data_IF_197287305249
#
_entry.id   IF_197287305249
#
_cell.length_a   1.000
_cell.length_b   1.000
_cell.length_c   1.000
_cell.angle_alpha   90.00
_cell.angle_beta   90.00
_cell.angle_gamma   90.00
#
_symmetry.space_group_name_H-M   'P 1'
#
loop_
_entity.id
_entity.type
_entity.pdbx_description
1 polymer ?
#
# COMPACT_ATOMS: atom_id res chain seq x y z
N UNK A 1 -11.89 -11.97 -9.66
CA UNK A 1 -12.24 -10.19 -9.93
C UNK A 1 -10.86 -9.72 -9.85
N UNK A 2 -10.26 -9.23 -10.57
CA UNK A 2 -8.90 -8.65 -10.72
C UNK A 2 -8.96 -7.21 -10.56
N UNK A 3 -8.59 -6.77 -9.22
CA UNK A 3 -9.03 -5.31 -9.09
C UNK A 3 -7.68 -4.61 -9.17
N UNK A 4 -6.93 -4.76 -10.74
CA UNK A 4 -6.14 -3.87 -11.44
C UNK A 4 -6.98 -3.21 -12.06
N UNK A 5 -6.05 -1.94 -12.28
CA UNK A 5 -6.46 -1.22 -13.46
C UNK A 5 -5.65 -2.11 -14.87
N UNK A 6 -6.16 -1.77 -15.96
CA UNK A 6 -5.33 -2.63 -17.22
C UNK A 6 -5.39 -1.56 -18.29
N UNK A 7 -4.44 -1.36 -18.38
CA UNK A 7 -3.94 -0.21 -19.97
C UNK A 7 -3.38 -1.01 -20.77
N UNK A 8 -3.95 -0.55 -22.43
CA UNK A 8 -3.93 -1.35 -23.24
C UNK A 8 -3.24 -3.09 -22.94
N UNK A 9 -4.04 -3.57 -22.65
CA UNK A 9 -3.51 -4.79 -22.08
C UNK A 9 -2.63 -4.92 -21.01
N UNK A 10 -2.10 -3.74 -20.71
CA UNK A 10 -1.42 -4.30 -19.10
C UNK A 10 -1.79 -3.88 -18.25
N UNK A 11 -1.57 -4.78 -17.54
CA UNK A 11 -1.65 -4.71 -16.00
C UNK A 11 -0.79 -3.38 -14.79
N UNK A 12 -1.30 -2.64 -14.31
CA UNK A 12 -0.72 -1.28 -13.88
C UNK A 12 -1.09 -1.04 -12.60
N UNK A 13 -0.46 -0.78 -11.89
CA UNK A 13 -0.44 0.04 -10.08
C UNK A 13 -1.02 0.82 -10.16
N UNK A 14 -2.34 1.06 -10.10
CA UNK A 14 -2.44 2.65 -9.72
C UNK A 14 -3.48 2.54 -8.42
N UNK A 15 -4.07 3.47 -8.34
CA UNK A 15 -4.87 4.21 -6.53
C UNK A 15 -5.75 5.70 -7.29
N UNK A 16 -7.00 5.39 -7.48
CA UNK A 16 -7.90 5.98 -8.08
C UNK A 16 -8.52 6.68 -6.69
N UNK A 17 -8.64 8.04 -6.81
CA UNK A 17 -9.68 8.64 -5.69
C UNK A 17 -10.95 9.26 -6.51
N UNK A 18 -11.87 9.09 -5.33
CA UNK A 18 -12.86 9.23 -5.51
C UNK A 18 -13.91 10.38 -4.28
N UNK A 19 -15.03 11.43 -5.08
CA UNK A 19 -16.12 11.95 -4.37
C UNK A 19 -16.31 11.38 -4.10
N UNK A 20 -17.27 11.32 -2.52
CA UNK A 20 -18.69 10.31 -2.07
C UNK A 20 -19.39 11.56 -2.35
N UNK A 21 -20.71 10.92 -3.22
CA UNK A 21 -21.49 11.57 -3.28
C UNK A 21 -22.80 10.46 -2.38
N UNK A 22 -23.24 10.78 -1.21
CA UNK A 22 -24.44 10.09 -0.90
C UNK A 22 -25.38 11.25 -0.22
N UNK A 23 -26.77 10.87 -0.56
CA UNK A 23 -27.55 11.16 -0.72
C UNK A 23 -28.48 10.70 0.23
N UNK A 24 -29.86 10.51 0.89
CA UNK A 24 -30.93 9.43 1.20
C UNK A 24 -31.56 8.49 0.77
N UNK A 25 -31.05 8.72 -0.98
CA UNK A 25 -31.73 7.97 -2.08
C UNK A 25 -30.87 7.14 -2.94
N UNK A 26 -29.18 7.70 -2.91
CA UNK A 26 -28.37 7.33 -3.66
C UNK A 26 -26.90 7.38 -3.01
N UNK A 27 -26.08 6.18 -3.23
CA UNK A 27 -24.42 6.53 -2.96
C UNK A 27 -23.85 6.54 -4.22
N UNK A 28 -22.76 7.84 -4.82
CA UNK A 28 -22.27 7.60 -5.82
C UNK A 28 -20.73 7.49 -5.68
N UNK A 29 -20.17 7.15 -6.55
CA UNK A 29 -18.30 7.85 -6.40
C UNK A 29 -17.99 7.88 -7.79
N UNK A 30 -18.02 9.80 -7.33
CA UNK A 30 -17.43 10.50 -8.75
C UNK A 30 -16.06 10.52 -8.59
N UNK A 31 -15.31 9.92 -9.94
CA UNK A 31 -14.50 9.63 -9.96
C UNK A 31 -13.51 11.34 -10.04
N UNK A 32 -12.22 11.98 -9.64
CA UNK A 32 -11.63 13.07 -9.69
C UNK A 32 -9.90 12.80 -10.19
N UNK A 33 -9.11 11.61 -9.76
CA UNK A 33 -8.27 11.51 -9.98
C UNK A 33 -7.31 9.88 -10.44
N UNK A 34 -6.30 9.70 -10.69
CA UNK A 34 -5.79 8.59 -11.03
C UNK A 34 -4.61 8.39 -10.70
N UNK A 35 -3.82 8.05 -9.58
CA UNK A 35 -2.45 8.22 -9.50
C UNK A 35 -1.86 7.10 -10.12
N UNK A 36 -0.98 7.00 -10.79
CA UNK A 36 -0.21 5.88 -11.45
C UNK A 36 1.46 6.50 -10.99
N UNK A 37 2.16 5.19 -10.65
CA UNK A 37 3.37 5.63 -10.25
C UNK A 37 4.54 4.46 -10.83
N UNK A 38 5.70 4.50 -11.27
CA UNK A 38 6.42 3.34 -11.23
C UNK A 38 6.98 2.85 -10.20
N UNK A 39 6.95 3.27 -8.87
CA UNK A 39 7.23 2.22 -7.89
C UNK A 39 5.67 1.13 -7.22
N UNK A 40 4.54 1.68 -8.02
CA UNK A 40 3.46 0.94 -7.93
C UNK A 40 3.69 -0.76 -8.50
N UNK A 41 4.61 -1.61 -7.69
CA UNK A 41 4.92 -2.96 -8.58
C UNK A 41 3.47 -3.45 -8.38
N UNK A 42 2.81 -4.10 -7.02
CA UNK A 42 2.01 -4.61 -7.22
C UNK A 42 1.28 -3.78 -5.74
N UNK A 43 0.47 -2.89 -5.92
CA UNK A 43 0.05 -2.24 -4.92
C UNK A 43 -0.98 -3.20 -4.21
N UNK A 44 -1.34 -3.08 -3.20
CA UNK A 44 -2.27 -4.24 -1.99
C UNK A 44 -3.20 -3.10 -1.77
N UNK A 45 -2.89 -2.16 -0.68
CA UNK A 45 -3.87 -1.28 -0.03
C UNK A 45 -3.23 -0.29 0.25
N UNK A 46 -4.11 0.46 0.46
CA UNK A 46 -4.07 2.55 0.82
C UNK A 46 -4.61 3.23 2.22
N UNK A 47 -3.39 3.57 2.75
CA UNK A 47 -4.32 4.20 4.03
C UNK A 47 -4.20 5.57 3.83
N UNK A 48 -5.00 6.56 3.36
CA UNK A 48 -5.49 8.12 3.44
C UNK A 48 -5.08 8.65 4.77
N UNK A 49 -4.00 9.73 4.37
CA UNK A 49 -3.65 10.75 5.41
C UNK A 49 -5.05 11.60 5.66
N UNK A 50 -4.86 12.28 3.96
CA UNK A 50 -5.58 13.69 3.94
C UNK A 50 -5.73 14.02 2.09
N UNK A 51 -6.44 14.33 2.04
CA UNK A 51 -6.61 15.04 0.31
C UNK A 51 -5.28 14.83 -0.52
N UNK A 52 -3.95 14.92 0.13
CA UNK A 52 -3.31 15.34 -0.39
C UNK A 52 -1.79 14.41 -0.50
N UNK A 53 -2.56 13.45 0.71
CA UNK A 53 -1.37 12.88 1.41
C UNK A 53 -1.89 11.02 1.49
N UNK A 54 -1.26 10.08 1.00
CA UNK A 54 -1.67 9.02 1.35
C UNK A 54 -0.38 7.68 1.08
N UNK A 55 -0.54 6.95 2.04
CA UNK A 55 0.21 5.97 2.29
C UNK A 55 0.01 4.23 1.07
N UNK A 56 0.82 3.61 0.75
CA UNK A 56 0.52 2.71 -0.28
C UNK A 56 1.64 0.96 -0.09
N UNK A 57 0.89 0.11 0.23
CA UNK A 57 1.55 -1.16 0.17
C UNK A 57 1.58 -1.71 -0.88
N UNK A 58 3.22 -2.41 -1.06
CA UNK A 58 3.12 -3.20 -1.99
C UNK A 58 3.07 -4.35 -1.60
N UNK A 59 2.29 -5.46 -2.37
CA UNK A 59 2.68 -6.81 -1.56
C UNK A 59 3.57 -7.64 -2.32
N UNK A 60 4.10 -7.37 -3.63
CA UNK A 60 5.29 -7.83 -4.04
C UNK A 60 6.23 -6.88 -4.69
N UNK A 61 7.94 -7.29 -4.58
CA UNK A 61 8.27 -6.65 -5.71
C UNK A 61 8.36 -7.18 -6.86
N UNK A 62 8.58 -8.42 -7.27
CA UNK A 62 8.40 -8.97 -8.65
C UNK A 62 6.77 -9.25 -9.11
N UNK A 63 6.28 -8.22 -9.96
CA UNK A 63 5.08 -8.79 -10.68
C UNK A 63 5.08 -10.44 -11.21
N UNK A 64 4.11 -10.75 -11.51
CA UNK A 64 4.20 -12.46 -11.55
C UNK A 64 3.98 -12.70 -13.09
N UNK A 65 2.98 -11.11 -13.84
CA UNK A 65 3.07 -11.16 -15.06
C UNK A 65 4.51 -10.77 -15.72
N UNK A 66 5.70 -10.23 -15.17
CA UNK A 66 6.74 -9.87 -15.79
C UNK A 66 7.75 -10.77 -15.40
N UNK A 67 7.88 -11.40 -14.63
CA UNK A 67 8.92 -12.61 -14.13
C UNK A 67 8.27 -13.69 -13.18
N UNK A 68 7.73 -14.45 -13.68
CA UNK A 68 6.77 -15.36 -13.07
C UNK A 68 7.63 -16.00 -12.26
N UNK A 69 8.48 -16.74 -12.33
CA UNK A 69 10.01 -17.66 -11.64
C UNK A 69 10.49 -16.23 -10.79
N UNK A 70 11.01 -14.81 -10.84
CA UNK A 70 11.38 -14.63 -9.81
C UNK A 70 10.38 -14.11 -8.56
N UNK A 71 8.58 -14.01 -9.07
CA UNK A 71 7.41 -13.70 -7.87
C UNK A 71 7.58 -14.89 -7.31
N UNK A 72 7.81 -16.22 -7.66
CA UNK A 72 7.42 -17.58 -7.16
C UNK A 72 9.04 -17.54 -6.08
N UNK A 73 10.16 -17.11 -6.46
CA UNK A 73 10.92 -17.09 -5.36
C UNK A 73 10.81 -16.39 -4.59
N UNK A 74 10.49 -14.83 -4.81
CA UNK A 74 10.27 -14.18 -3.87
C UNK A 74 9.28 -14.60 -2.28
N UNK A 75 7.78 -15.23 -3.09
CA UNK A 75 7.07 -15.79 -2.59
C UNK A 75 7.50 -16.89 -1.46
N UNK A 76 8.48 -17.89 -1.96
CA UNK A 76 8.76 -19.19 -1.46
C UNK A 76 9.75 -18.75 -0.55
N UNK A 77 10.57 -18.27 -0.43
CA UNK A 77 11.72 -17.91 -0.14
C UNK A 77 11.45 -16.46 1.23
N UNK A 78 10.18 -15.86 0.62
CA UNK A 78 9.35 -14.59 2.13
C UNK A 78 10.45 -13.83 2.06
N UNK A 79 10.75 -13.44 1.12
CA UNK A 79 12.30 -12.17 0.79
C UNK A 79 11.27 -10.80 1.22
N UNK A 80 12.16 -10.01 2.49
CA UNK A 80 11.36 -8.96 2.43
C UNK A 80 11.78 -7.56 1.70
N UNK A 81 11.74 -7.83 0.38
CA UNK A 81 11.76 -7.11 -1.12
C UNK A 81 10.52 -6.03 -1.07
N UNK A 82 9.56 -6.33 -0.49
CA UNK A 82 8.21 -5.11 -0.62
C UNK A 82 8.71 -3.70 -0.15
N UNK A 83 7.52 -2.69 -0.52
CA UNK A 83 8.33 -1.36 -0.32
C UNK A 83 7.02 -0.73 0.07
N UNK A 84 6.82 0.02 1.38
CA UNK A 84 6.06 1.44 1.63
C UNK A 84 5.91 2.58 1.14
N UNK A 85 5.25 3.17 0.78
CA UNK A 85 4.92 3.97 -0.14
C UNK A 85 4.80 5.58 0.42
N UNK A 86 4.88 6.50 0.80
CA UNK A 86 3.95 7.75 0.50
C UNK A 86 3.58 8.42 -0.44
N UNK A 87 2.82 8.84 -1.13
CA UNK A 87 1.90 9.42 -1.98
C UNK A 87 1.83 10.89 -1.39
N UNK A 88 2.39 11.84 -1.96
CA UNK A 88 2.08 14.10 -1.91
C UNK A 88 1.88 13.86 -3.16
N UNK A 89 0.67 15.07 -2.84
CA UNK A 89 0.09 16.18 -4.21
C UNK A 89 0.52 17.58 -3.86
N UNK A 90 1.66 18.05 -4.30
CA UNK A 90 2.15 19.11 -4.44
C UNK A 90 1.33 20.00 -5.82
N UNK A 91 1.87 20.09 -6.62
CA UNK A 91 1.26 20.17 -7.92
C UNK A 91 0.67 18.84 -8.59
N UNK A 92 1.54 17.49 -8.21
CA UNK A 92 1.28 16.16 -8.80
C UNK A 92 1.74 15.77 -7.99
N UNK A 93 0.92 14.54 -8.13
CA UNK A 93 1.41 13.30 -7.49
C UNK A 93 3.23 12.70 -7.13
N UNK A 94 3.65 12.86 -6.36
CA UNK A 94 4.73 11.91 -6.24
C UNK A 94 4.79 10.89 -5.35
N UNK A 95 5.35 9.85 -5.56
CA UNK A 95 5.53 8.68 -4.41
C UNK A 95 6.86 7.87 -3.71
N UNK A 96 7.56 8.15 -2.84
CA UNK A 96 8.61 7.82 -2.38
C UNK A 96 8.19 6.42 -1.44
N UNK A 97 9.51 5.78 -1.22
CA UNK A 97 9.71 4.55 -0.43
C UNK A 97 9.85 5.60 1.21
N UNK A 98 9.51 4.85 2.29
CA UNK A 98 9.57 5.39 3.06
C UNK A 98 10.13 4.54 4.40
N UNK A 99 10.38 3.66 4.10
CA UNK A 99 11.06 2.46 5.16
C UNK A 99 11.48 1.32 4.62
N UNK A 100 12.27 1.02 5.95
CA UNK A 100 13.39 -0.49 5.35
C UNK A 100 12.25 -1.32 4.54
N UNK A 101 12.61 -2.09 3.60
CA UNK A 101 11.41 -3.48 2.93
C UNK A 101 11.15 -4.30 3.55
N UNK A 102 10.24 -5.08 3.52
CA UNK A 102 9.65 -5.80 4.13
C UNK A 102 8.86 -6.95 3.77
N UNK A 103 8.32 -7.88 4.29
CA UNK A 103 8.12 -9.63 3.48
C UNK A 103 6.15 -9.54 3.25
N UNK A 104 5.87 -8.83 2.43
CA UNK A 104 4.24 -9.77 1.38
C UNK A 104 3.57 -7.81 2.27
N UNK A 105 3.56 -7.13 1.69
CA UNK A 105 3.24 -5.87 2.28
C UNK A 105 1.52 -5.99 1.77
N UNK A 106 0.61 -5.93 2.95
CA UNK A 106 -0.63 -5.99 2.67
C UNK A 106 -1.32 -4.82 3.09
N UNK A 107 -2.56 -4.87 3.55
CA UNK A 107 -3.53 -4.33 4.97
C UNK A 107 -2.88 -3.43 5.56
N UNK A 108 -2.71 -1.96 5.65
CA UNK A 108 -1.83 -0.86 6.08
C UNK A 108 -3.48 -0.03 6.86
N UNK A 109 -3.46 0.24 8.01
CA UNK A 109 -4.18 0.96 8.81
C UNK A 109 -3.41 1.85 9.78
N UNK A 110 -4.12 2.85 10.72
CA UNK A 110 -3.55 3.88 11.94
C UNK A 110 -4.37 3.63 12.82
N UNK A 111 -3.47 4.04 14.16
CA UNK A 111 -4.14 4.56 15.56
C UNK A 111 -5.50 5.14 15.07
N UNK A 112 -6.10 5.40 15.97
CA UNK A 112 -7.30 6.63 16.20
C UNK A 112 -6.68 7.94 16.03
N UNK A 113 -5.56 8.55 16.56
CA UNK A 113 -5.17 9.54 16.64
C UNK A 113 -4.09 9.56 15.28
N UNK A 114 -3.60 9.06 14.51
CA UNK A 114 -2.99 8.66 13.74
C UNK A 114 -1.57 8.32 13.71
N UNK A 115 -1.35 8.41 14.86
CA UNK A 115 0.16 8.66 15.66
C UNK A 115 0.78 7.41 15.34
N UNK A 116 0.13 5.89 15.11
CA UNK A 116 0.73 4.20 14.84
C UNK A 116 0.43 4.06 13.61
N UNK A 117 1.19 3.56 12.65
CA UNK A 117 0.65 3.07 11.73
C UNK A 117 0.93 1.58 11.47
N UNK A 118 0.26 0.78 11.34
CA UNK A 118 0.24 -0.48 11.31
C UNK A 118 0.19 -1.48 9.67
N UNK A 119 1.14 -1.90 9.62
CA UNK A 119 1.43 -2.82 8.46
C UNK A 119 1.34 -4.31 8.51
N UNK A 120 0.89 -4.94 7.49
CA UNK A 120 0.75 -6.71 7.76
C UNK A 120 1.49 -6.85 6.87
N UNK A 121 2.84 -7.83 7.54
CA UNK A 121 3.59 -8.58 7.00
C UNK A 121 3.31 -10.01 6.31
N UNK A 122 2.15 -9.96 5.25
CA UNK A 122 1.61 -11.66 5.01
C UNK A 122 2.59 -12.66 5.30
N UNK A 123 3.77 -12.43 4.54
CA UNK A 123 4.09 -13.77 3.74
C UNK A 123 5.06 -14.22 5.53
N UNK A 124 5.15 -13.54 6.34
CA UNK A 124 5.83 -13.84 7.80
C UNK A 124 5.19 -13.69 8.98
N UNK A 125 3.91 -13.60 8.79
CA UNK A 125 2.89 -13.35 9.86
C UNK A 125 3.22 -12.79 10.76
N UNK A 126 3.14 -11.25 10.24
CA UNK A 126 3.42 -9.80 11.32
C UNK A 126 2.83 -8.84 10.99
N UNK A 127 2.14 -8.20 12.09
CA UNK A 127 1.77 -6.91 12.11
C UNK A 127 3.40 -6.18 12.19
N UNK A 128 3.91 -5.25 11.64
CA UNK A 128 4.89 -4.18 11.58
C UNK A 128 4.22 -3.15 12.06
N UNK A 129 4.80 -2.64 13.23
CA UNK A 129 4.71 -1.21 13.49
C UNK A 129 5.49 0.04 13.70
N UNK A 130 5.00 0.66 13.28
CA UNK A 130 5.82 2.27 12.94
C UNK A 130 4.92 3.70 13.89
N UNK A 131 6.01 4.04 14.47
CA UNK A 131 5.45 5.23 14.61
C UNK A 131 5.59 6.36 13.41
N UNK A 132 4.65 7.30 13.78
CA UNK A 132 4.50 8.24 12.73
C UNK A 132 4.99 9.88 12.86
N UNK A 133 5.73 10.30 12.33
CA UNK A 133 6.23 11.82 12.51
C UNK A 133 4.86 12.74 11.50
N UNK A 134 4.05 13.64 12.56
CA UNK A 134 2.50 13.92 11.78
C UNK A 134 3.19 15.28 11.12
N UNK A 135 4.56 15.56 11.50
CA UNK A 135 4.75 16.82 10.32
C UNK A 135 4.98 16.48 9.27
N UNK A 136 6.32 15.41 8.61
CA UNK A 136 6.65 14.82 7.64
C UNK A 136 6.19 13.31 6.93
N UNK A 137 4.73 12.86 7.85
CA UNK A 137 4.65 12.09 7.31
C UNK A 137 5.79 10.29 7.09
N UNK A 138 6.53 10.55 7.70
CA UNK A 138 7.94 9.71 7.59
C UNK A 138 7.58 8.79 8.24
N UNK A 139 7.77 7.46 8.76
CA UNK A 139 7.80 6.29 9.56
C UNK A 139 8.79 5.36 9.96
N UNK A 140 8.72 5.54 11.43
CA UNK A 140 9.91 5.11 12.09
C UNK A 140 9.48 3.70 12.55
N UNK A 141 10.03 2.84 12.25
CA UNK A 141 10.22 1.32 12.72
C UNK A 141 10.13 0.74 14.26
N UNK A 142 9.05 0.01 15.30
CA UNK A 142 9.00 0.31 16.35
C UNK A 142 9.01 -1.30 16.62
N UNK A 143 8.56 -1.78 16.32
CA UNK A 143 8.22 -3.42 16.51
C UNK A 143 7.59 -4.71 15.34
N UNK A 144 8.11 -5.82 15.14
CA UNK A 144 7.11 -6.77 14.68
C UNK A 144 5.89 -7.36 15.86
N UNK A 145 4.96 -7.65 15.51
CA UNK A 145 3.88 -8.36 16.23
C UNK A 145 3.76 -9.89 15.71
N UNK A 146 4.16 -10.49 15.86
CA UNK A 146 4.08 -11.99 15.31
C UNK A 146 2.61 -12.37 15.60
N UNK A 147 2.22 -13.00 14.57
CA UNK A 147 0.57 -13.79 14.73
C UNK A 147 0.71 -15.28 15.04
N UNK A 148 0.51 -15.59 16.15
CA UNK A 148 0.56 -17.16 16.45
C UNK A 148 -0.52 -18.10 15.65
N UNK A 149 0.27 -19.22 15.46
CA UNK A 149 -0.64 -20.29 14.60
C UNK A 149 -1.28 -21.05 16.17
N UNK A 150 -2.87 -20.23 16.14
CA UNK A 150 -4.16 -21.23 16.96
C UNK A 150 -4.60 -21.99 15.94
N UNK A 151 -4.27 -23.55 15.55
CA UNK A 151 -5.14 -24.42 14.60
C UNK A 151 -5.11 -25.49 16.16
#
# INVERSE_FOLDING_TARGET
MTNHRVDKGKVIGAVDIFEVISTKKQHQLKWIDSVVHPLFTVPDDVLPINENAFYVTNIYHYRADKSYYLHQFEVFTQRPWTDLLLCTKTNKWQCKKICDSFAGGNGIAASSDFNTIYVAETLIRAIRVYQRNTKTNLLTHIKNLYVPFWI
#
